data_IF_026511928813
#
_entry.id   IF_026511928813
#
_cell.length_a   1.000
_cell.length_b   1.000
_cell.length_c   1.000
_cell.angle_alpha   90.00
_cell.angle_beta   90.00
_cell.angle_gamma   90.00
#
_symmetry.space_group_name_H-M   'P 1'
#
loop_
_entity.id
_entity.type
_entity.pdbx_description
1 polymer ?
#
# COMPACT_ATOMS: atom_id res chain seq x y z
N UNK A 1 17.60 -14.11 -27.66
CA UNK A 1 16.94 -13.72 -26.78
C UNK A 1 17.47 -12.19 -26.59
N UNK A 2 17.78 -11.47 -27.61
CA UNK A 2 18.05 -10.21 -27.50
C UNK A 2 17.88 -8.71 -28.68
N UNK A 3 17.25 -9.23 -29.41
CA UNK A 3 16.72 -7.86 -30.10
C UNK A 3 15.82 -7.08 -29.29
N UNK A 4 15.00 -7.76 -28.20
CA UNK A 4 13.77 -7.20 -27.39
C UNK A 4 15.15 -5.92 -26.79
N UNK A 5 16.13 -6.22 -26.23
CA UNK A 5 16.85 -5.47 -24.71
C UNK A 5 17.53 -4.62 -25.95
N UNK A 6 17.91 -4.73 -27.36
CA UNK A 6 18.47 -3.69 -28.40
C UNK A 6 17.56 -2.40 -28.32
N UNK A 7 16.29 -3.20 -28.56
CA UNK A 7 15.21 -1.58 -28.96
C UNK A 7 15.17 -0.75 -27.24
N UNK A 8 15.32 -1.17 -26.29
CA UNK A 8 15.17 -0.46 -25.35
C UNK A 8 16.14 0.67 -25.09
N UNK A 9 17.18 0.03 -25.19
CA UNK A 9 18.68 0.66 -25.15
C UNK A 9 19.05 1.81 -26.28
N UNK A 10 18.23 1.46 -27.25
CA UNK A 10 18.34 2.91 -28.19
C UNK A 10 17.28 4.22 -27.58
N UNK A 11 16.38 3.92 -26.50
CA UNK A 11 16.11 5.08 -25.59
C UNK A 11 17.05 5.51 -24.93
N UNK A 12 18.22 4.83 -23.99
CA UNK A 12 18.58 5.41 -22.84
C UNK A 12 19.91 6.03 -23.55
N UNK A 13 20.11 6.86 -24.45
CA UNK A 13 20.83 7.65 -24.74
C UNK A 13 21.02 9.15 -24.07
N UNK A 14 22.27 9.69 -24.20
CA UNK A 14 22.02 10.70 -22.91
C UNK A 14 21.17 12.05 -23.78
N UNK A 15 20.80 12.00 -24.94
CA UNK A 15 19.62 13.27 -25.36
C UNK A 15 18.47 12.46 -24.48
N UNK A 16 18.29 11.56 -24.32
CA UNK A 16 16.20 11.10 -23.49
C UNK A 16 16.75 11.02 -21.94
N UNK A 17 17.89 11.27 -21.60
CA UNK A 17 18.13 11.02 -20.59
C UNK A 17 17.25 12.05 -19.52
N UNK A 18 17.72 13.44 -19.94
CA UNK A 18 16.71 14.41 -19.27
C UNK A 18 15.00 14.48 -19.31
N UNK A 19 14.18 13.66 -20.54
CA UNK A 19 12.91 13.24 -20.72
C UNK A 19 12.75 11.98 -19.98
N UNK A 20 14.10 11.09 -19.50
CA UNK A 20 13.49 9.95 -18.76
C UNK A 20 13.90 10.31 -17.36
N UNK A 21 14.52 11.64 -16.47
CA UNK A 21 14.70 11.78 -15.40
C UNK A 21 13.37 12.54 -15.24
N UNK A 22 12.76 13.72 -15.83
CA UNK A 22 11.81 14.41 -15.64
C UNK A 22 10.66 13.53 -16.09
N UNK A 23 10.73 12.55 -16.34
CA UNK A 23 9.44 11.15 -16.40
C UNK A 23 9.68 10.73 -14.93
N UNK A 24 10.74 10.69 -14.21
CA UNK A 24 10.53 9.75 -13.20
C UNK A 24 10.53 10.67 -12.11
N UNK A 25 10.91 12.29 -11.84
CA UNK A 25 10.58 13.24 -11.46
C UNK A 25 9.32 13.27 -10.73
N UNK A 26 7.87 13.26 -12.15
CA UNK A 26 6.81 13.83 -12.26
C UNK A 26 6.34 12.48 -11.57
N UNK A 27 6.56 11.28 -11.70
CA UNK A 27 6.43 10.09 -11.35
C UNK A 27 6.09 10.02 -10.20
N UNK A 28 7.40 9.89 -9.22
CA UNK A 28 7.72 10.28 -8.18
C UNK A 28 6.97 11.63 -7.33
N UNK A 29 6.85 12.59 -7.95
CA UNK A 29 6.00 13.19 -6.67
C UNK A 29 4.28 12.87 -6.80
N UNK A 30 4.11 11.96 -8.47
CA UNK A 30 2.33 11.38 -8.45
C UNK A 30 2.64 10.80 -7.12
N UNK A 31 3.53 9.45 -6.55
CA UNK A 31 3.25 9.23 -5.91
C UNK A 31 3.26 9.80 -4.29
N UNK A 32 4.24 10.64 -4.69
CA UNK A 32 4.33 11.60 -2.80
C UNK A 32 2.84 12.02 -3.18
N UNK A 33 1.90 12.46 -3.68
CA UNK A 33 0.30 13.23 -3.33
C UNK A 33 -0.25 12.06 -3.05
N UNK A 34 -0.37 10.40 -3.88
CA UNK A 34 -0.85 9.54 -3.34
C UNK A 34 0.02 9.00 -2.02
N UNK A 35 0.65 9.32 -1.22
CA UNK A 35 1.04 9.29 0.14
C UNK A 35 0.15 9.57 1.39
N UNK A 36 -0.52 11.02 0.94
CA UNK A 36 -1.54 11.11 1.84
C UNK A 36 -3.26 10.24 1.73
N UNK A 37 -3.61 9.55 1.26
CA UNK A 37 -3.94 8.07 1.34
C UNK A 37 -3.46 6.78 2.13
N UNK A 38 -2.47 6.96 2.42
CA UNK A 38 -1.91 5.53 2.69
C UNK A 38 -2.16 5.78 4.03
N UNK A 39 -2.98 4.83 4.82
CA UNK A 39 -3.58 4.57 6.10
C UNK A 39 -3.09 2.76 6.36
N UNK A 40 -2.97 2.84 8.08
CA UNK A 40 -1.98 1.77 8.63
C UNK A 40 -3.79 1.14 8.99
N UNK A 41 -4.24 0.14 8.28
CA UNK A 41 -5.38 -0.50 8.66
C UNK A 41 -4.74 -1.75 9.83
N UNK A 42 -5.46 -1.46 10.70
CA UNK A 42 -5.14 -2.42 12.40
C UNK A 42 -6.48 -3.21 12.51
N UNK A 43 -7.09 -3.28 12.00
CA UNK A 43 -8.11 -4.45 11.83
C UNK A 43 -7.56 -5.62 11.41
N UNK A 44 -7.27 -6.28 12.59
CA UNK A 44 -6.97 -7.61 12.66
C UNK A 44 -7.89 -8.61 11.88
N UNK A 45 -9.31 -8.48 12.14
CA UNK A 45 -10.42 -9.09 11.83
C UNK A 45 -10.34 -9.08 10.19
N UNK A 46 -9.78 -8.01 9.50
CA UNK A 46 -10.11 -8.62 8.35
C UNK A 46 -9.31 -9.92 7.43
N UNK A 47 -8.38 -9.98 8.26
CA UNK A 47 -7.61 -11.71 7.98
C UNK A 47 -8.54 -12.61 7.88
N UNK A 48 -9.51 -12.53 8.66
CA UNK A 48 -10.56 -14.28 8.98
C UNK A 48 -11.53 -14.08 7.62
N UNK A 49 -11.99 -15.44 7.24
CA UNK A 49 -12.67 -15.31 6.36
C UNK A 49 -14.26 -14.58 6.70
N UNK A 50 -15.07 -14.59 5.62
CA UNK A 50 -16.38 -13.85 5.49
C UNK A 50 -17.34 -14.61 6.30
N UNK A 51 -16.84 -15.89 6.54
CA UNK A 51 -18.10 -16.80 6.76
C UNK A 51 -17.67 -17.56 7.69
N UNK A 52 -17.64 -16.73 8.91
CA UNK A 52 -16.51 -17.51 10.07
C UNK A 52 -17.47 -16.80 11.52
N UNK A 53 -18.30 -18.24 11.92
CA UNK A 53 -18.97 -18.20 12.84
C UNK A 53 -18.59 -17.83 14.09
N UNK A 54 -17.07 -17.98 14.25
CA UNK A 54 -16.24 -17.33 15.56
C UNK A 54 -15.75 -15.72 15.73
N UNK A 55 -16.08 -15.26 14.74
CA UNK A 55 -15.77 -13.77 13.85
C UNK A 55 -16.87 -13.27 14.76
N UNK A 56 -18.02 -13.82 14.00
CA UNK A 56 -19.39 -13.33 14.18
C UNK A 56 -19.60 -13.10 15.68
N UNK A 57 -19.29 -14.21 16.54
CA UNK A 57 -19.67 -14.19 18.18
C UNK A 57 -18.42 -12.97 18.99
N UNK A 58 -17.11 -13.38 18.36
CA UNK A 58 -16.70 -11.74 18.61
C UNK A 58 -16.73 -10.29 18.46
N UNK A 59 -17.39 -10.27 17.18
CA UNK A 59 -17.62 -9.19 16.83
C UNK A 59 -19.24 -8.42 17.75
N UNK A 60 -19.97 -9.57 17.85
CA UNK A 60 -21.34 -9.60 18.81
C UNK A 60 -20.64 -8.93 20.43
N UNK A 61 -19.54 -9.42 20.69
CA UNK A 61 -19.03 -8.97 21.76
C UNK A 61 -18.15 -8.27 21.77
N UNK A 62 -17.46 -7.60 21.43
CA UNK A 62 -17.22 -6.51 20.79
C UNK A 62 -17.69 -5.19 20.59
N UNK A 63 -18.68 -5.12 20.32
CA UNK A 63 -20.06 -4.38 19.86
C UNK A 63 -20.56 -4.17 21.37
N UNK A 64 -20.69 -5.10 21.85
CA UNK A 64 -21.29 -4.74 23.33
C UNK A 64 -20.59 -4.54 24.46
N UNK A 65 -18.84 -4.73 24.51
CA UNK A 65 -18.16 -4.43 25.26
C UNK A 65 -17.04 -3.01 25.00
N UNK A 66 -16.75 -2.51 23.73
CA UNK A 66 -15.89 -2.28 23.16
C UNK A 66 -14.37 -2.74 22.70
N UNK A 67 -13.58 -2.06 22.30
CA UNK A 67 -12.39 -2.84 21.56
C UNK A 67 -11.04 -3.03 23.01
N UNK A 68 -10.69 -4.19 22.93
CA UNK A 68 -9.94 -4.44 24.19
C UNK A 68 -8.13 -3.72 23.67
N UNK A 69 -8.11 -3.25 22.35
CA UNK A 69 -7.01 -2.76 21.83
C UNK A 69 -6.92 -0.77 22.08
N UNK A 70 -8.08 -0.04 22.53
CA UNK A 70 -8.17 0.89 22.67
C UNK A 70 -7.56 1.90 24.11
N UNK A 71 -6.69 0.67 24.71
CA UNK A 71 -6.09 1.25 26.13
C UNK A 71 -4.75 1.35 26.01
N UNK A 72 -3.65 2.52 25.92
CA UNK A 72 -2.24 2.16 26.20
C UNK A 72 -2.28 2.14 27.70
N UNK A 73 -1.20 1.38 27.80
CA UNK A 73 -1.18 1.00 29.48
C UNK A 73 0.75 1.70 29.51
N UNK A 74 0.88 2.49 30.07
CA UNK A 74 1.89 3.18 30.34
C UNK A 74 2.62 2.95 31.65
N UNK A 75 3.78 2.36 31.79
CA UNK A 75 4.53 2.18 32.80
C UNK A 75 5.37 3.38 33.47
#
# INVERSE_FOLDING_TARGET
MDDTLHRIQRHFTPRNARLALTVIALLSLGFGLALRNVRLDHDFERFFPTDDPELDRYLAFRERFGNDNDFLLIA
#
